data_IF_378986377096
#
_entry.id   IF_378986377096
#
_cell.length_a   1.000
_cell.length_b   1.000
_cell.length_c   1.000
_cell.angle_alpha   90.00
_cell.angle_beta   90.00
_cell.angle_gamma   90.00
#
_symmetry.space_group_name_H-M   'P 1'
#
loop_
_entity.id
_entity.type
_entity.pdbx_description
1 polymer ?
#
# COMPACT_ATOMS: atom_id res chain seq x y z
N UNK A 1 -5.90 -3.38 -6.03
CA UNK A 1 -4.66 -3.48 -5.97
C UNK A 1 -3.72 -2.83 -4.81
N UNK A 2 -4.10 -1.40 -5.21
CA UNK A 2 -3.42 -0.44 -4.18
C UNK A 2 -3.96 -0.56 -2.76
N UNK A 3 -5.32 -0.41 -2.81
CA UNK A 3 -5.99 -0.30 -1.36
C UNK A 3 -5.85 -2.03 -0.70
N UNK A 4 -5.37 -2.86 -1.64
CA UNK A 4 -4.81 -4.02 -0.93
C UNK A 4 -3.65 -4.00 -0.14
N UNK A 5 -2.91 -3.65 -0.93
CA UNK A 5 -0.95 -3.00 -0.39
C UNK A 5 -1.47 -2.41 1.02
N UNK A 6 -2.38 -1.09 0.87
CA UNK A 6 -2.32 -0.65 1.77
C UNK A 6 -2.86 -1.17 3.37
N UNK A 7 -3.86 -2.31 3.34
CA UNK A 7 -4.73 -2.73 3.89
C UNK A 7 -4.11 -3.90 4.59
N UNK A 8 -3.12 -4.83 3.74
CA UNK A 8 -2.32 -5.77 4.75
C UNK A 8 -1.18 -5.38 4.97
N UNK A 9 -0.60 -4.20 4.84
CA UNK A 9 0.76 -3.42 6.16
C UNK A 9 -0.33 -3.01 7.29
N UNK A 10 -1.53 -2.70 6.97
CA UNK A 10 -1.88 -2.35 8.09
C UNK A 10 -2.41 -3.21 9.30
N UNK A 11 -2.85 -4.92 8.40
CA UNK A 11 -3.01 -5.69 9.19
C UNK A 11 -1.80 -6.53 9.99
N UNK A 12 -0.66 -6.15 9.04
CA UNK A 12 0.74 -6.64 9.73
C UNK A 12 1.39 -5.29 11.13
N UNK A 13 1.13 -3.92 10.82
CA UNK A 13 1.38 -3.14 11.98
C UNK A 13 0.41 -3.08 13.28
N UNK A 14 -0.46 -3.12 12.20
CA UNK A 14 -1.96 -2.42 13.41
C UNK A 14 -2.43 -0.73 13.11
N UNK A 15 -1.31 -0.09 12.37
CA UNK A 15 -1.81 0.95 12.26
C UNK A 15 -1.74 1.52 10.33
N UNK A 16 -2.50 2.44 10.00
CA UNK A 16 -2.63 2.53 8.81
C UNK A 16 -1.32 3.40 8.22
N UNK A 17 -0.72 2.31 6.38
CA UNK A 17 0.34 2.40 6.17
C UNK A 17 0.58 3.88 5.97
N UNK A 18 -0.50 4.95 4.86
CA UNK A 18 -0.29 5.80 4.72
C UNK A 18 -1.77 7.05 4.95
N UNK A 19 -0.99 7.36 6.79
CA UNK A 19 -2.06 7.93 7.60
C UNK A 19 -2.76 9.91 6.86
N UNK A 20 -2.71 10.16 5.50
CA UNK A 20 -3.07 11.11 4.98
C UNK A 20 -4.33 12.03 6.02
N UNK A 21 -4.09 13.42 5.58
CA UNK A 21 -5.38 13.80 6.54
C UNK A 21 -6.38 14.95 5.55
N UNK A 22 -5.99 14.97 4.30
CA UNK A 22 -6.57 15.61 3.00
C UNK A 22 -5.93 14.92 1.93
N UNK A 23 -6.29 14.82 0.50
CA UNK A 23 -5.14 14.55 -0.72
C UNK A 23 -4.27 15.21 -0.88
N UNK A 24 -4.22 15.99 -0.59
CA UNK A 24 -2.54 16.47 -0.42
C UNK A 24 -1.48 15.84 0.72
N UNK A 25 -2.28 15.92 1.73
CA UNK A 25 -1.51 15.02 2.68
C UNK A 25 -1.43 13.96 2.72
N UNK A 26 -2.33 12.92 1.68
CA UNK A 26 -2.02 11.97 1.15
C UNK A 26 -1.17 11.48 0.50
N UNK A 27 -1.27 12.28 -0.77
CA UNK A 27 -0.20 12.07 -1.69
C UNK A 27 1.49 12.37 -0.99
N UNK A 28 1.32 13.39 0.10
CA UNK A 28 2.90 13.35 0.72
C UNK A 28 3.12 12.59 1.15
N UNK A 29 2.66 11.44 2.27
CA UNK A 29 2.31 10.51 2.52
C UNK A 29 2.71 9.06 2.05
N UNK A 30 2.53 8.90 0.38
CA UNK A 30 2.70 8.36 -0.86
C UNK A 30 3.82 8.91 -1.02
N UNK A 31 4.21 9.86 -1.62
CA UNK A 31 5.95 10.30 -1.98
C UNK A 31 6.61 9.75 -1.04
N UNK A 32 6.68 10.84 0.12
CA UNK A 32 7.55 9.81 1.74
C UNK A 32 8.10 8.64 1.43
N UNK A 33 6.86 7.96 1.62
CA UNK A 33 7.04 5.90 1.31
C UNK A 33 7.98 5.49 -0.22
N UNK A 34 7.47 6.03 -0.79
CA UNK A 34 7.56 5.26 -2.72
C UNK A 34 8.42 5.98 -3.19
N UNK A 35 8.44 7.49 -3.19
CA UNK A 35 9.32 8.32 -4.14
C UNK A 35 8.17 8.91 -4.79
N UNK A 36 9.06 9.80 -5.62
CA UNK A 36 7.88 10.85 -7.17
C UNK A 36 7.22 9.83 -7.70
N UNK A 37 6.39 9.95 -8.60
CA UNK A 37 6.07 9.57 -9.47
C UNK A 37 6.65 9.88 -10.80
N UNK A 38 6.81 9.11 -11.22
CA UNK A 38 7.61 9.14 -13.12
C UNK A 38 6.29 10.27 -13.85
N UNK A 39 7.35 10.76 -14.87
CA UNK A 39 7.45 12.22 -15.48
C UNK A 39 5.89 11.61 -16.22
N UNK A 40 5.89 10.85 -17.28
CA UNK A 40 4.60 10.26 -18.03
C UNK A 40 3.46 10.27 -17.08
N UNK A 41 3.43 9.97 -16.04
CA UNK A 41 2.55 9.77 -14.66
C UNK A 41 1.56 11.16 -14.63
N UNK A 42 2.64 12.29 -14.12
CA UNK A 42 2.33 13.22 -14.05
C UNK A 42 2.26 13.96 -15.20
N UNK A 43 2.36 13.76 -16.54
CA UNK A 43 2.03 14.46 -17.56
C UNK A 43 0.31 14.50 -17.85
N UNK A 44 0.28 12.85 -18.02
CA UNK A 44 -1.15 12.64 -17.81
C UNK A 44 -2.13 12.87 -17.01
N UNK A 45 -2.11 13.22 -16.15
CA UNK A 45 -3.10 13.66 -14.91
C UNK A 45 -3.01 14.81 -14.61
N UNK A 46 -4.47 15.71 -15.30
CA UNK A 46 -4.92 16.83 -14.71
C UNK A 46 -4.60 17.33 -13.44
N UNK A 47 -4.93 17.06 -12.52
CA UNK A 47 -4.42 17.87 -11.60
C UNK A 47 -2.94 17.64 -10.91
N UNK A 48 -2.04 17.04 -11.43
CA UNK A 48 -0.48 17.18 -11.63
C UNK A 48 0.07 18.04 -10.78
N UNK A 49 -0.60 19.69 -11.07
CA UNK A 49 0.18 20.71 -11.07
C UNK A 49 -0.11 21.23 -9.83
N UNK A 50 -1.42 20.65 -9.30
CA UNK A 50 -1.81 21.13 -7.60
C UNK A 50 -1.00 20.61 -6.48
N UNK A 51 -0.06 19.64 -6.78
CA UNK A 51 0.39 18.46 -6.09
C UNK A 51 2.22 18.87 -6.33
N UNK A 52 2.77 18.92 -7.72
CA UNK A 52 3.60 19.28 -7.92
C UNK A 52 3.87 20.77 -9.03
N UNK A 53 5.18 21.24 -8.71
CA UNK A 53 5.50 22.46 -9.38
C UNK A 53 5.79 21.94 -10.87
N UNK A 54 6.51 23.02 -11.30
CA UNK A 54 6.77 23.18 -12.49
C UNK A 54 8.13 22.68 -12.94
N UNK A 55 8.96 23.15 -11.89
CA UNK A 55 10.39 22.80 -12.09
C UNK A 55 10.45 20.86 -11.08
N UNK A 56 9.15 20.09 -11.02
CA UNK A 56 9.38 18.66 -10.76
C UNK A 56 9.17 18.48 -9.36
N UNK A 57 9.43 19.59 -8.37
CA UNK A 57 9.62 19.21 -7.03
C UNK A 57 8.17 18.88 -6.53
N UNK A 58 7.95 18.47 -5.45
CA UNK A 58 6.20 18.38 -4.71
C UNK A 58 6.11 19.11 -3.55
N UNK A 59 4.96 20.06 -4.03
CA UNK A 59 4.42 21.22 -3.49
C UNK A 59 4.60 21.16 -1.71
N UNK A 60 4.56 19.81 -1.15
CA UNK A 60 4.69 19.68 0.14
C UNK A 60 5.71 19.94 0.70
N UNK A 61 7.29 19.66 0.17
CA UNK A 61 8.16 19.75 0.51
C UNK A 61 9.19 21.44 0.15
N UNK A 62 9.77 21.51 1.09
CA UNK A 62 10.53 23.35 1.05
C UNK A 62 11.73 23.05 -0.04
N UNK A 63 12.00 23.90 -0.80
CA UNK A 63 13.13 23.87 -1.67
C UNK A 63 14.05 24.69 -1.34
N UNK A 64 15.51 24.56 -0.92
CA UNK A 64 16.70 24.98 -0.57
C UNK A 64 17.82 25.29 -1.35
N UNK A 65 18.18 26.05 -2.62
CA UNK A 65 18.80 26.08 -3.65
C UNK A 65 20.44 26.30 -2.62
N UNK A 66 21.22 25.51 -2.81
CA UNK A 66 22.74 25.57 -2.31
C UNK A 66 23.57 26.51 -3.58
N UNK A 67 25.04 27.02 -3.05
CA UNK A 67 25.42 28.01 -3.98
C UNK A 67 26.22 27.31 -4.86
N UNK A 68 26.10 25.83 -5.65
CA UNK A 68 26.47 25.29 -6.58
C UNK A 68 25.28 25.20 -7.30
N UNK A 69 24.08 25.60 -7.18
CA UNK A 69 23.28 25.59 -7.63
C UNK A 69 21.95 24.54 -7.30
N UNK A 70 22.51 23.37 -6.84
CA UNK A 70 21.73 22.33 -6.44
C UNK A 70 20.89 22.34 -5.51
N UNK A 71 19.30 21.66 -5.72
CA UNK A 71 17.94 21.77 -4.70
C UNK A 71 17.82 20.87 -4.32
N UNK A 72 17.65 21.53 -2.82
CA UNK A 72 17.70 20.25 -1.44
C UNK A 72 16.13 20.43 -1.10
N UNK A 73 15.48 19.07 -1.14
CA UNK A 73 13.86 19.58 -0.98
C UNK A 73 13.78 18.55 0.81
N UNK A 74 13.51 19.68 1.38
CA UNK A 74 13.16 19.41 2.78
C UNK A 74 12.01 19.32 3.22
N UNK A 75 11.76 18.66 4.50
CA UNK A 75 10.69 17.91 5.32
C UNK A 75 9.11 19.30 5.03
N UNK A 76 8.27 18.39 4.60
CA UNK A 76 6.97 19.43 5.03
C UNK A 76 6.16 19.51 6.07
N UNK A 77 5.41 19.82 6.55
CA UNK A 77 4.33 19.59 7.65
C UNK A 77 2.50 19.51 7.35
N UNK A 78 2.25 18.42 7.82
CA UNK A 78 0.09 18.72 7.47
C UNK A 78 -0.16 19.67 8.18
N UNK A 79 -1.68 19.91 7.84
CA UNK A 79 -2.41 20.80 8.64
C UNK A 79 -2.44 20.45 9.93
N UNK A 80 -2.02 19.53 10.79
CA UNK A 80 -1.97 19.16 12.25
C UNK A 80 -0.32 19.03 12.70
N UNK A 81 0.72 19.38 11.52
CA UNK A 81 1.63 20.04 11.98
C UNK A 81 2.58 18.34 12.06
N UNK A 82 2.00 17.23 11.68
CA UNK A 82 3.00 15.91 11.27
C UNK A 82 3.61 16.53 10.14
N UNK A 83 4.61 15.72 10.94
CA UNK A 83 6.22 15.83 9.80
C UNK A 83 6.06 15.49 8.57
N UNK A 84 6.24 15.39 7.26
CA UNK A 84 6.56 15.03 6.08
C UNK A 84 7.99 14.75 5.49
N UNK A 85 8.67 13.85 5.24
CA UNK A 85 9.95 13.66 4.94
C UNK A 85 9.69 14.23 3.38
N UNK A 86 11.25 13.84 2.76
CA UNK A 86 11.11 14.03 1.04
C UNK A 86 11.22 12.92 0.64
N UNK A 87 10.97 12.50 -0.60
CA UNK A 87 10.13 11.55 -0.86
C UNK A 87 11.06 10.71 -1.07
N UNK A 88 11.06 9.58 -0.82
CA UNK A 88 11.70 7.86 -0.89
C UNK A 88 12.21 8.35 0.69
N UNK A 89 12.20 9.12 1.40
CA UNK A 89 13.05 9.39 2.55
C UNK A 89 12.22 8.40 3.96
N UNK A 90 11.45 7.67 3.82
CA UNK A 90 11.18 6.65 4.89
C UNK A 90 11.36 5.41 4.51
N UNK A 91 11.90 4.96 5.33
CA UNK A 91 12.37 3.45 4.91
C UNK A 91 11.31 2.70 5.38
N UNK A 92 11.31 1.72 4.47
CA UNK A 92 10.11 0.58 4.10
C UNK A 92 9.94 -0.64 5.55
N UNK A 93 11.30 -0.46 6.50
CA UNK A 93 11.36 -1.42 7.84
C UNK A 93 10.81 -0.58 8.76
N UNK A 94 11.14 0.94 8.63
CA UNK A 94 10.49 1.56 9.82
C UNK A 94 8.50 1.70 9.14
N UNK A 95 8.15 1.77 7.96
CA UNK A 95 7.22 1.89 7.71
C UNK A 95 6.30 0.74 8.40
N UNK A 96 6.81 -0.33 8.01
CA UNK A 96 6.22 -2.02 8.21
C UNK A 96 6.67 -2.21 10.19
N UNK A 97 7.53 -1.38 10.74
CA UNK A 97 8.09 -1.67 11.95
C UNK A 97 9.05 -3.37 12.55
N UNK A 98 9.86 -3.22 11.48
CA UNK A 98 10.73 -4.58 11.42
C UNK A 98 9.96 -5.50 11.13
N UNK A 99 9.35 -5.51 9.84
CA UNK A 99 8.60 -6.44 8.99
C UNK A 99 9.62 -7.54 8.19
N UNK A 100 9.96 -8.44 8.11
CA UNK A 100 11.11 -8.53 7.66
C UNK A 100 11.30 -9.68 6.34
N UNK A 101 10.28 -10.10 6.21
CA UNK A 101 9.89 -11.04 5.07
C UNK A 101 10.00 -10.13 3.88
N UNK A 102 11.11 -10.42 3.20
CA UNK A 102 11.33 -9.77 1.29
C UNK A 102 10.03 -9.83 0.73
N UNK A 103 9.38 -10.97 0.41
CA UNK A 103 8.57 -11.25 -0.02
C UNK A 103 7.38 -10.45 0.25
N UNK A 104 7.19 -10.37 1.46
CA UNK A 104 5.86 -9.42 1.76
C UNK A 104 6.22 -8.21 1.08
N UNK A 105 7.42 -7.75 1.12
CA UNK A 105 7.65 -6.44 1.17
C UNK A 105 7.48 -6.23 -0.41
N UNK A 106 8.14 -7.49 -1.43
CA UNK A 106 7.85 -7.53 -3.04
C UNK A 106 6.85 -7.59 -3.04
N UNK A 107 5.54 -7.88 -2.54
CA UNK A 107 3.80 -8.37 -2.93
C UNK A 107 3.90 -6.63 -2.57
N UNK A 108 4.44 -5.87 -1.44
CA UNK A 108 3.79 -4.74 -1.55
C UNK A 108 4.23 -3.46 -2.35
N UNK A 109 5.34 -3.57 -2.57
CA UNK A 109 5.66 -2.77 -3.83
C UNK A 109 5.26 -2.81 -4.61
N UNK A 110 4.93 -4.34 -5.42
CA UNK A 110 4.39 -4.18 -6.33
C UNK A 110 2.55 -4.32 -6.70
N UNK A 111 2.19 -4.11 -5.29
CA UNK A 111 1.10 -3.50 -5.41
C UNK A 111 0.59 -2.25 -4.88
N UNK A 112 1.33 -1.37 -4.60
CA UNK A 112 1.94 0.40 -4.63
C UNK A 112 3.00 0.72 -5.61
N UNK A 113 2.90 0.09 -6.49
CA UNK A 113 3.42 0.75 -7.87
C UNK A 113 2.47 1.78 -8.18
N UNK A 114 3.51 2.93 -8.73
CA UNK A 114 2.52 4.19 -9.34
C UNK A 114 1.86 4.19 -10.64
N UNK A 115 2.62 3.43 -11.61
CA UNK A 115 1.79 3.39 -12.92
C UNK A 115 0.84 2.02 -12.32
N UNK A 116 -0.76 2.38 -12.99
CA UNK A 116 -1.17 1.48 -12.74
C UNK A 116 -1.47 0.29 -13.63
N UNK A 117 -1.10 0.57 -14.86
CA UNK A 117 -0.34 -0.66 -16.16
C UNK A 117 0.69 -1.40 -15.45
N UNK A 118 1.51 -1.03 -14.59
CA UNK A 118 2.70 -1.93 -14.25
C UNK A 118 2.04 -2.11 -12.87
N UNK A 119 0.87 -1.83 -12.50
CA UNK A 119 0.62 -2.49 -10.51
C UNK A 119 0.15 -3.85 -11.09
N UNK A 120 0.58 -4.76 -10.28
CA UNK A 120 0.43 -6.11 -9.79
C UNK A 120 -1.18 -6.44 -9.59
N UNK A 121 -1.53 -6.99 -10.96
CA UNK A 121 -2.88 -7.74 -11.01
C UNK A 121 -3.50 -8.53 -10.32
N UNK A 122 -4.64 -8.88 -9.96
CA UNK A 122 -5.39 -9.68 -8.73
C UNK A 122 -4.82 -11.36 -9.00
N UNK A 123 -4.40 -11.36 -10.38
CA UNK A 123 -4.12 -13.17 -10.79
C UNK A 123 -2.77 -13.22 -10.71
N UNK A 124 -1.64 -12.11 -10.57
CA UNK A 124 -0.87 -12.05 -10.46
C UNK A 124 -0.24 -11.92 -9.72
N UNK A 125 -0.97 -11.65 -8.15
CA UNK A 125 -1.09 -11.28 -6.79
C UNK A 125 -1.01 -13.07 -5.98
N UNK A 126 -1.79 -13.52 -6.75
CA UNK A 126 -2.76 -14.81 -6.50
C UNK A 126 -1.42 -16.21 -6.74
N UNK A 127 -0.34 -15.66 -7.49
CA UNK A 127 0.41 -16.60 -8.46
C UNK A 127 2.05 -16.05 -7.38
N UNK A 128 2.36 -15.04 -6.70
CA UNK A 128 2.94 -14.37 -6.40
C UNK A 128 3.45 -15.33 -5.23
N UNK A 129 5.48 -15.18 -5.07
CA UNK A 129 5.68 -16.33 -3.94
C UNK A 129 5.56 -15.84 -2.59
N UNK A 130 5.38 -15.10 -2.67
CA UNK A 130 4.17 -14.74 -0.87
C UNK A 130 3.17 -15.11 -0.74
N UNK A 131 1.85 -15.17 -1.38
CA UNK A 131 0.87 -16.07 -0.99
C UNK A 131 1.07 -17.30 -1.89
N UNK A 132 1.88 -17.76 -3.01
CA UNK A 132 1.86 -19.64 -2.97
C UNK A 132 2.08 -20.30 -2.02
N UNK A 133 3.58 -19.55 -1.04
CA UNK A 133 3.80 -20.72 -0.02
C UNK A 133 2.64 -20.66 1.10
N UNK A 134 1.67 -20.00 1.54
CA UNK A 134 0.99 -19.58 2.06
C UNK A 134 -0.32 -20.29 2.17
N UNK A 135 -1.17 -20.32 0.64
CA UNK A 135 -2.44 -21.41 0.15
C UNK A 135 -1.88 -22.32 0.18
N UNK A 136 -2.97 -23.28 0.70
CA UNK A 136 -3.16 -24.68 0.54
C UNK A 136 -3.46 -24.39 -0.82
N UNK A 137 -2.34 -25.85 -1.65
CA UNK A 137 -2.90 -26.44 -2.76
C UNK A 137 -3.99 -26.98 -2.94
N UNK A 138 -4.81 -26.74 -3.71
CA UNK A 138 -6.04 -27.25 -3.99
C UNK A 138 -6.08 -28.86 -4.22
N UNK A 139 -6.66 -29.27 -4.21
CA UNK A 139 -6.41 -31.28 -3.71
C UNK A 139 -6.85 -30.93 -5.46
N UNK A 140 -5.23 -31.87 -6.20
CA UNK A 140 -5.26 -31.93 -7.36
C UNK A 140 -5.77 -33.22 -7.87
N UNK A 141 -7.12 -33.34 -8.13
CA UNK A 141 -7.88 -33.97 -8.76
C UNK A 141 -7.04 -35.48 -9.67
N UNK A 142 -6.29 -36.16 -8.62
CA UNK A 142 -5.53 -37.35 -8.87
C UNK A 142 -6.62 -38.18 -9.17
N UNK A 143 -6.35 -38.31 -10.82
CA UNK A 143 -7.18 -39.24 -11.78
C UNK A 143 -5.33 -39.97 -12.32
N UNK A 144 -5.18 -40.85 -11.49
CA UNK A 144 -4.57 -42.39 -11.72
C UNK A 144 -3.04 -42.04 -12.25
N UNK A 145 -2.57 -42.85 -11.64
CA UNK A 145 -2.01 -44.15 -12.20
C UNK A 145 -0.67 -45.04 -11.08
N UNK A 146 -0.57 -46.07 -10.39
CA UNK A 146 -0.12 -47.60 -10.65
C UNK A 146 -0.42 -47.84 -9.09
N UNK A 147 -0.90 -49.89 -9.46
CA UNK A 147 -0.64 -51.56 -9.21
C UNK A 147 -1.61 -51.41 -7.46
N UNK A 148 -2.56 -51.87 -7.38
CA UNK A 148 -2.29 -53.81 -7.33
C UNK A 148 -3.81 -54.01 -7.09
N UNK A 149 -4.11 -55.51 -7.88
CA UNK A 149 -5.00 -56.45 -7.66
C UNK A 149 -6.88 -56.57 -7.10
N UNK A 150 -7.63 -56.97 -8.04
CA UNK A 150 -8.75 -57.11 -7.69
C UNK A 150 -8.84 -58.74 -6.73
N UNK A 151 -10.02 -58.81 -6.62
CA UNK A 151 -11.22 -59.82 -7.29
C UNK A 151 -12.22 -58.70 -7.02
N UNK A 152 -13.75 -59.65 -7.83
CA UNK A 152 -15.15 -59.63 -8.29
C UNK A 152 -15.58 -59.69 -6.20
N UNK A 153 -17.31 -59.09 -6.67
CA UNK A 153 -18.19 -58.65 -7.08
C UNK A 153 -19.54 -57.80 -6.41
N UNK A 154 -20.03 -57.06 -7.00
CA UNK A 154 -21.43 -57.63 -6.76
C UNK A 154 -22.09 -56.64 -7.74
N UNK A 155 -23.25 -56.76 -8.27
CA UNK A 155 -24.20 -55.67 -9.10
C UNK A 155 -25.29 -55.49 -8.14
N UNK A 156 -25.80 -54.50 -8.90
CA UNK A 156 -26.95 -53.78 -8.84
C UNK A 156 -26.73 -52.27 -9.49
N UNK A 157 -27.71 -52.10 -10.55
CA UNK A 157 -28.29 -50.52 -10.92
C UNK A 157 -29.14 -50.43 -10.25
N UNK A 158 -28.83 -48.69 -10.53
CA UNK A 158 -30.20 -47.89 -10.55
C UNK A 158 -29.60 -46.18 -11.00
N UNK A 159 -30.52 -45.86 -11.78
CA UNK A 159 -30.51 -44.98 -12.77
C UNK A 159 -31.73 -43.83 -12.24
N UNK A 160 -31.27 -42.48 -12.15
CA UNK A 160 -31.85 -41.32 -11.51
C UNK A 160 -31.09 -40.27 -11.92
N UNK A 161 -31.01 -39.44 -12.50
CA UNK A 161 -31.91 -38.17 -12.56
C UNK A 161 -31.77 -37.30 -11.48
N UNK A 162 -31.20 -35.81 -12.52
CA UNK A 162 -31.80 -34.37 -11.86
C UNK A 162 -30.87 -33.66 -11.33
N UNK A 163 -30.77 -32.09 -11.50
CA UNK A 163 -30.98 -31.32 -10.52
C UNK A 163 -29.96 -30.29 -10.54
N UNK A 164 -29.27 -29.37 -11.47
CA UNK A 164 -29.04 -28.22 -10.99
C UNK A 164 -29.01 -27.80 -10.03
N UNK A 165 -27.92 -27.17 -9.34
CA UNK A 165 -28.05 -25.67 -7.98
C UNK A 165 -27.88 -24.84 -9.04
N UNK A 166 -28.45 -24.02 -9.06
CA UNK A 166 -28.01 -22.25 -9.38
C UNK A 166 -28.85 -21.61 -8.63
N UNK A 167 -28.48 -20.72 -8.28
CA UNK A 167 -28.97 -19.32 -7.11
C UNK A 167 -28.50 -19.34 -5.81
N UNK A 168 -27.88 -17.74 -5.51
CA UNK A 168 -28.29 -16.60 -5.31
C UNK A 168 -29.01 -16.30 -4.33
N UNK A 169 -28.66 -15.72 -3.08
CA UNK A 169 -29.32 -15.04 -2.85
C UNK A 169 -28.35 -13.79 -1.95
N UNK A 170 -29.22 -12.64 -2.87
CA UNK A 170 -28.65 -11.19 -2.64
C UNK A 170 -29.85 -10.71 -1.25
N UNK A 171 -29.19 -9.95 0.18
CA UNK A 171 -30.10 -9.39 0.64
C UNK A 171 -29.54 -7.88 0.85
N UNK A 172 -30.79 -7.23 0.61
CA UNK A 172 -30.46 -5.64 1.20
C UNK A 172 -30.54 -5.15 1.94
N UNK A 173 -30.64 -3.56 1.78
CA UNK A 173 -30.08 -2.65 2.51
C UNK A 173 -31.38 -2.44 3.59
N UNK A 174 -30.93 -1.44 4.70
CA UNK A 174 -31.94 -0.77 5.56
C UNK A 174 -31.36 0.16 6.49
N UNK A 175 -32.07 1.00 5.97
CA UNK A 175 -31.24 2.42 6.48
C UNK A 175 -32.18 2.87 7.73
N UNK A 176 -31.65 3.68 9.10
CA UNK A 176 -32.17 4.38 9.89
C UNK A 176 -31.51 5.31 10.14
N UNK A 177 -32.13 6.90 10.36
CA UNK A 177 -31.57 7.90 11.04
C UNK A 177 -31.50 8.53 12.17
N UNK A 178 -30.50 8.89 12.83
CA UNK A 178 -30.05 10.20 13.67
C UNK A 178 -30.42 10.19 15.04
N UNK A 179 -29.30 10.27 16.01
CA UNK A 179 -29.44 11.65 17.10
C UNK A 179 -28.17 12.13 17.40
N UNK A 180 -28.04 13.35 17.91
CA UNK A 180 -26.89 14.38 18.05
C UNK A 180 -26.66 14.00 18.98
N UNK A 181 -25.57 14.55 19.49
CA UNK A 181 -25.10 15.00 20.87
C UNK A 181 -23.56 15.43 21.00
N UNK A 182 -23.47 16.91 20.88
CA UNK A 182 -22.40 17.35 21.82
C UNK A 182 -21.78 17.17 22.99
N UNK A 183 -20.31 17.03 22.97
CA UNK A 183 -19.34 17.78 23.90
C UNK A 183 -18.33 18.13 24.20
N UNK A 184 -18.34 19.22 24.13
CA UNK A 184 -16.68 20.09 23.96
C UNK A 184 -15.42 19.53 25.46
N UNK A 185 -14.63 19.65 24.60
CA UNK A 185 -13.33 19.69 25.57
C UNK A 185 -11.83 20.04 24.76
N UNK A 186 -11.53 21.67 25.64
CA UNK A 186 -10.37 22.49 25.25
C UNK A 186 -9.05 21.58 25.76
N UNK A 187 -8.03 21.12 25.54
CA UNK A 187 -6.74 21.35 26.48
C UNK A 187 -5.96 21.68 25.50
N UNK A 188 -4.89 22.26 26.49
CA UNK A 188 -4.19 23.02 25.96
C UNK A 188 -2.53 22.65 26.27
N UNK A 189 -1.58 22.69 25.69
CA UNK A 189 -0.11 23.08 26.40
C UNK A 189 0.40 21.29 26.15
N UNK A 190 1.86 21.14 26.07
CA UNK A 190 3.28 21.85 25.94
C UNK A 190 4.00 21.24 25.01
N UNK A 191 4.77 22.22 24.53
CA UNK A 191 6.25 22.16 23.92
C UNK A 191 7.20 21.49 24.60
N UNK A 192 7.97 20.29 23.39
CA UNK A 192 9.50 19.93 24.35
C UNK A 192 9.82 19.52 23.00
N UNK A 193 10.88 20.13 22.70
CA UNK A 193 11.79 19.24 21.96
C UNK A 193 12.65 18.26 22.36
N UNK A 194 12.84 16.93 21.39
CA UNK A 194 13.26 16.18 20.84
C UNK A 194 14.48 15.87 20.60
N UNK A 195 15.51 16.09 20.91
CA UNK A 195 17.53 15.94 20.51
C UNK A 195 17.24 14.61 21.34
N UNK A 196 18.02 13.53 20.63
CA UNK A 196 18.63 12.37 21.43
C UNK A 196 19.94 12.91 22.08
N UNK A 197 19.85 12.04 22.91
CA UNK A 197 21.60 12.04 24.09
C UNK A 197 22.80 11.94 23.46
N UNK A 198 23.04 12.14 22.15
CA UNK A 198 24.29 12.47 21.25
C UNK A 198 24.23 12.89 20.10
N UNK A 199 23.79 14.07 20.24
CA UNK A 199 23.98 15.24 18.92
C UNK A 199 24.11 14.93 17.82
N UNK A 200 23.90 14.07 17.23
CA UNK A 200 24.64 13.85 15.62
C UNK A 200 23.36 13.75 15.13
N UNK A 201 23.12 14.36 13.79
CA UNK A 201 22.58 14.71 12.53
C UNK A 201 22.66 13.34 11.39
N UNK A 202 21.66 12.98 10.86
CA UNK A 202 21.47 11.33 10.26
C UNK A 202 21.92 12.14 8.53
N UNK A 203 22.51 11.39 8.41
CA UNK A 203 23.13 11.78 6.87
C UNK A 203 21.75 11.34 5.66
N UNK A 204 22.25 12.77 4.75
CA UNK A 204 21.46 13.10 3.64
C UNK A 204 21.85 12.20 2.29
N UNK A 205 20.87 11.82 1.72
CA UNK A 205 20.83 11.05 0.17
C UNK A 205 20.35 12.01 -0.54
N UNK A 206 21.35 12.01 -1.54
CA UNK A 206 21.20 13.12 -2.78
C UNK A 206 20.86 12.08 -3.93
N UNK A 207 20.00 12.64 -5.13
CA UNK A 207 19.50 12.01 -6.07
C UNK A 207 20.81 12.95 -7.38
N UNK A 208 21.10 11.93 -8.24
CA UNK A 208 21.88 12.41 -9.64
C UNK A 208 21.18 13.55 -10.47
N UNK A 209 21.64 14.40 -10.96
CA UNK A 209 21.31 15.21 -11.84
C UNK A 209 20.99 14.91 -13.40
N UNK A 210 20.13 15.08 -13.95
CA UNK A 210 20.19 14.47 -15.52
C UNK A 210 20.07 15.78 -16.14
N UNK A 211 21.43 15.90 -17.25
CA UNK A 211 22.04 16.81 -17.97
C UNK A 211 20.98 16.80 -19.32
N UNK A 212 20.65 18.10 -19.08
CA UNK A 212 19.95 18.84 -20.53
C UNK A 212 19.99 18.30 -21.98
#
# INVERSE_FOLDING_TARGET
>A
MWSLGCILAELLTGYPLLPGEDEADQLACIMELVGMPGQKLLDASKRAKNFVSSKGYPRYCTVTTLPDGTAVLNAGRSRRGKVRGAPGSKDWSAALKGGDDPLFLDFLKQCLEWDPALRMTPSQALRHPWLRRRLPKPPTGAADKTSSSSPAAASRRGNATDAAFTSISKLAAASSTATSSSSSSKARTNLAAITDANGNLQPRTVLPKLVS
#
